data_IF_609367594541
#
_entry.id   IF_609367594541
#
_cell.length_a   1.000
_cell.length_b   1.000
_cell.length_c   1.000
_cell.angle_alpha   90.00
_cell.angle_beta   90.00
_cell.angle_gamma   90.00
#
_symmetry.space_group_name_H-M   'P 1'
#
loop_
_entity.id
_entity.type
_entity.pdbx_description
1 polymer ?
#
# COMPACT_ATOMS: atom_id res chain seq x y z
N UNK A 1 1.06 22.41 16.30
CA UNK A 1 1.71 21.26 17.57
C UNK A 1 0.85 20.34 17.72
N UNK A 2 -0.25 20.32 17.44
CA UNK A 2 -1.55 19.52 17.35
C UNK A 2 -1.56 18.40 16.42
N UNK A 3 -1.48 18.48 14.87
CA UNK A 3 -0.90 17.92 14.01
C UNK A 3 0.06 16.85 13.87
N UNK A 4 1.50 17.56 14.76
CA UNK A 4 2.57 16.89 14.91
C UNK A 4 1.98 15.59 15.55
N UNK A 5 1.17 15.80 17.30
CA UNK A 5 1.04 14.77 18.00
C UNK A 5 0.13 13.82 17.42
N UNK A 6 -0.96 14.50 16.22
CA UNK A 6 -1.80 13.55 15.87
C UNK A 6 -1.13 12.74 14.85
N UNK A 7 -0.30 13.50 14.04
CA UNK A 7 0.80 11.95 12.86
C UNK A 7 1.94 11.25 13.47
N UNK A 8 2.25 11.55 14.78
CA UNK A 8 3.21 10.72 16.08
C UNK A 8 2.23 9.49 16.21
N UNK A 9 0.76 9.66 16.81
CA UNK A 9 0.22 9.10 17.61
C UNK A 9 -0.92 7.65 16.84
N UNK A 10 -0.42 8.44 14.79
CA UNK A 10 -0.81 7.66 14.33
C UNK A 10 0.04 6.41 13.46
N UNK A 11 1.07 6.75 13.84
CA UNK A 11 2.88 6.50 13.26
C UNK A 11 3.06 5.15 14.53
N UNK A 12 2.77 5.17 16.10
CA UNK A 12 2.80 4.42 16.91
C UNK A 12 1.42 3.55 16.87
N UNK A 13 0.38 3.46 16.45
CA UNK A 13 -0.52 2.71 16.29
C UNK A 13 -0.67 1.58 15.17
N UNK A 14 0.19 2.86 13.82
CA UNK A 14 0.65 2.06 13.12
C UNK A 14 1.62 0.33 12.90
N UNK A 15 3.10 1.17 13.81
CA UNK A 15 3.72 -0.03 14.24
C UNK A 15 3.37 -0.82 14.73
N UNK A 16 2.43 -0.74 15.98
CA UNK A 16 1.66 -1.27 16.98
C UNK A 16 0.79 -2.57 16.23
N UNK A 17 0.22 -2.41 15.51
CA UNK A 17 -0.44 -3.05 14.63
C UNK A 17 0.26 -3.87 13.56
N UNK A 18 1.36 -3.55 12.74
CA UNK A 18 2.04 -3.63 12.11
C UNK A 18 2.67 -5.49 12.98
N UNK A 19 3.33 -5.01 13.92
CA UNK A 19 4.24 -5.99 15.15
C UNK A 19 3.36 -6.74 15.05
N UNK A 20 2.28 -6.68 15.67
CA UNK A 20 1.20 -8.01 15.94
C UNK A 20 0.67 -8.40 15.00
N UNK A 21 0.75 -8.22 13.43
CA UNK A 21 0.42 -8.63 12.57
C UNK A 21 1.75 -9.34 12.03
N UNK A 22 2.52 -9.03 12.24
CA UNK A 22 4.05 -10.17 11.75
C UNK A 22 4.33 -11.13 12.63
N UNK A 23 4.06 -10.28 13.79
CA UNK A 23 4.19 -11.85 15.13
C UNK A 23 3.28 -13.14 15.00
N UNK A 24 1.98 -12.86 14.24
CA UNK A 24 0.74 -13.73 13.91
C UNK A 24 1.23 -14.60 12.79
N UNK A 25 1.76 -13.82 11.94
CA UNK A 25 2.41 -14.79 10.66
C UNK A 25 3.70 -15.73 10.65
N UNK A 26 4.54 -15.14 11.60
CA UNK A 26 5.87 -16.11 12.13
C UNK A 26 4.95 -17.07 13.09
N UNK A 27 4.29 -16.86 13.89
CA UNK A 27 3.56 -17.79 15.06
C UNK A 27 3.11 -18.79 13.91
N UNK A 28 2.83 -18.37 12.74
CA UNK A 28 2.25 -19.61 11.50
C UNK A 28 2.89 -20.24 10.85
N UNK A 29 4.05 -20.23 11.44
CA UNK A 29 5.39 -20.85 10.10
C UNK A 29 5.48 -20.05 9.08
N UNK A 30 5.03 -18.70 8.51
CA UNK A 30 5.03 -18.02 7.47
C UNK A 30 7.21 -17.54 7.74
N UNK A 31 7.53 -17.34 6.08
CA UNK A 31 8.81 -16.37 6.40
C UNK A 31 8.34 -15.19 6.63
N UNK A 32 8.83 -14.52 7.54
CA UNK A 32 9.02 -13.23 7.75
C UNK A 32 10.17 -12.37 8.01
N UNK A 33 11.31 -12.96 7.11
CA UNK A 33 12.20 -12.04 7.14
C UNK A 33 12.53 -12.01 6.08
N UNK A 34 11.53 -12.53 4.85
CA UNK A 34 11.54 -12.17 2.99
C UNK A 34 12.05 -11.08 2.58
N UNK A 35 12.64 -10.99 1.88
CA UNK A 35 12.68 -9.81 1.24
C UNK A 35 11.38 -9.17 0.41
N UNK A 36 10.52 -10.06 -0.09
CA UNK A 36 9.30 -10.09 -0.89
C UNK A 36 8.19 -10.13 0.64
N UNK A 37 8.16 -10.68 1.33
CA UNK A 37 7.32 -10.12 2.71
C UNK A 37 7.81 -8.73 3.10
N UNK A 38 9.22 -8.42 3.52
CA UNK A 38 9.15 -6.95 4.23
C UNK A 38 8.97 -6.39 2.96
N UNK A 39 8.84 -6.21 1.74
CA UNK A 39 8.00 -5.27 0.80
C UNK A 39 6.83 -5.37 0.72
N UNK A 40 6.19 -6.51 0.95
CA UNK A 40 4.38 -6.66 0.83
C UNK A 40 4.01 -5.85 2.86
N UNK A 41 5.11 -5.80 4.01
CA UNK A 41 4.62 -4.88 5.31
C UNK A 41 4.91 -3.88 4.93
N UNK A 42 5.83 -3.53 3.99
CA UNK A 42 5.73 -1.86 3.92
C UNK A 42 4.69 -1.31 3.32
N UNK A 43 4.16 -1.82 2.25
CA UNK A 43 2.83 -1.66 1.18
C UNK A 43 1.84 -1.72 2.44
N UNK A 44 1.21 -2.37 3.49
CA UNK A 44 0.62 -2.30 4.38
C UNK A 44 0.80 -1.73 5.26
N UNK A 45 1.74 -0.97 5.29
CA UNK A 45 2.00 -0.09 6.64
C UNK A 45 1.75 1.16 6.38
N UNK A 46 1.90 1.56 4.78
CA UNK A 46 1.32 2.69 4.30
C UNK A 46 -0.21 3.12 3.96
N UNK A 47 -0.62 1.60 3.69
CA UNK A 47 -2.18 1.61 3.73
C UNK A 47 -2.92 1.48 5.50
N UNK A 48 -2.23 1.52 6.29
CA UNK A 48 -2.65 1.05 7.78
C UNK A 48 -2.65 3.11 8.11
N UNK A 49 -1.66 3.43 7.48
CA UNK A 49 -1.32 4.97 7.78
C UNK A 49 -2.68 5.93 7.21
N UNK A 50 -2.48 5.62 6.13
CA UNK A 50 -4.02 5.87 4.81
C UNK A 50 -5.16 5.71 5.91
N UNK A 51 -5.48 5.01 6.26
CA UNK A 51 -6.70 4.67 7.23
C UNK A 51 -6.36 5.55 8.12
N UNK A 52 -5.68 5.75 9.13
CA UNK A 52 -5.93 5.94 10.50
C UNK A 52 -5.38 7.73 9.96
N UNK A 53 -4.95 7.97 9.26
CA UNK A 53 -4.57 9.45 8.94
C UNK A 53 -6.16 9.88 8.11
N UNK A 54 -7.03 9.19 7.48
CA UNK A 54 -8.31 9.79 7.50
C UNK A 54 -9.30 10.09 8.27
N UNK A 55 -9.21 8.61 9.31
CA UNK A 55 -10.30 8.85 10.57
C UNK A 55 -9.42 10.01 11.50
N UNK A 56 -8.33 11.04 11.45
CA UNK A 56 -7.89 11.88 12.31
C UNK A 56 -7.83 13.48 11.12
N UNK A 57 -8.77 12.96 9.87
CA UNK A 57 -8.77 14.12 9.12
C UNK A 57 -7.08 14.16 8.72
N UNK A 58 -6.35 13.63 8.65
CA UNK A 58 -5.18 14.33 7.96
C UNK A 58 -5.19 13.39 6.58
N UNK A 59 -4.13 13.72 5.69
CA UNK A 59 -3.84 13.59 4.52
C UNK A 59 -3.00 12.20 4.31
N UNK A 60 -2.95 11.65 3.29
CA UNK A 60 -1.96 10.48 3.21
C UNK A 60 -1.84 10.46 1.73
N UNK A 61 -0.55 10.18 0.60
CA UNK A 61 -1.00 9.63 -0.58
C UNK A 61 -1.46 8.78 -0.79
N UNK A 62 -0.97 7.43 -0.21
CA UNK A 62 -1.93 6.26 -0.40
C UNK A 62 -3.60 6.34 0.29
N UNK A 63 -3.75 7.48 0.17
CA UNK A 63 -5.52 7.04 0.68
C UNK A 63 -6.17 7.10 -1.00
N UNK A 64 -5.72 8.26 -1.81
CA UNK A 64 -6.13 8.40 -3.07
C UNK A 64 -6.19 6.91 -3.85
N UNK A 65 -4.51 6.48 -4.03
CA UNK A 65 -4.55 5.23 -4.78
C UNK A 65 -5.10 4.32 -4.45
N UNK A 66 -5.60 4.10 -3.05
CA UNK A 66 -6.57 2.71 -2.04
C UNK A 66 -8.33 3.10 -2.73
N UNK A 67 -8.75 4.77 -2.84
CA UNK A 67 -9.92 4.89 -3.58
C UNK A 67 -9.79 4.78 -5.02
N UNK A 68 -8.82 5.04 -5.72
CA UNK A 68 -8.68 4.79 -7.40
C UNK A 68 -8.90 2.64 -7.36
N UNK A 69 -8.28 2.00 -7.00
CA UNK A 69 -8.44 0.69 -6.97
C UNK A 69 -9.31 -0.35 -6.12
N UNK A 70 -10.07 0.22 -5.66
CA UNK A 70 -11.15 -0.38 -4.66
C UNK A 70 -12.79 0.07 -5.24
N UNK A 71 -13.69 -0.74 -4.83
CA UNK A 71 -15.18 -0.27 -4.92
C UNK A 71 -15.61 -0.27 -3.50
N UNK A 72 -16.67 0.58 -3.51
CA UNK A 72 -17.07 1.13 -1.62
C UNK A 72 -17.88 -0.16 -1.78
N UNK A 73 -17.57 -0.38 -0.31
CA UNK A 73 -18.03 -1.79 0.22
C UNK A 73 -19.75 -2.31 0.14
N UNK A 74 -20.49 -1.29 0.38
CA UNK A 74 -21.99 -0.93 -0.52
C UNK A 74 -22.46 -1.81 -1.64
N UNK A 75 -21.25 -2.20 -2.62
CA UNK A 75 -21.53 -2.82 -3.65
C UNK A 75 -21.41 -3.99 -3.94
N UNK A 76 -20.75 -4.86 -3.07
CA UNK A 76 -20.94 -6.53 -2.84
C UNK A 76 -21.49 -7.02 -1.58
N UNK A 77 -21.92 -8.21 -2.11
CA UNK A 77 -22.74 -9.00 -1.64
C UNK A 77 -21.74 -9.48 -0.34
N UNK A 78 -23.24 -9.46 1.26
CA UNK A 78 -22.37 -9.80 2.18
C UNK A 78 -21.54 -11.18 2.11
N UNK A 79 -20.51 -11.14 1.45
CA UNK A 79 -19.46 -12.34 1.42
C UNK A 79 -17.88 -11.29 1.77
N UNK A 80 -17.01 -11.64 2.48
CA UNK A 80 -16.16 -11.47 2.83
C UNK A 80 -15.00 -11.30 1.64
N UNK A 81 -15.49 -11.30 0.32
CA UNK A 81 -14.79 -10.44 -0.57
C UNK A 81 -13.85 -9.97 -0.99
N UNK A 82 -12.18 -9.35 -1.47
CA UNK A 82 -11.72 -8.51 -1.16
C UNK A 82 -12.47 -7.18 -2.41
N UNK A 83 -12.67 -6.52 -1.54
CA UNK A 83 -13.02 -5.22 -2.28
C UNK A 83 -12.04 -4.43 -3.07
N UNK A 84 -10.87 -4.50 -3.73
CA UNK A 84 -10.43 -4.26 -4.48
C UNK A 84 -10.62 -4.61 -6.59
N UNK A 85 -10.88 -3.43 -6.94
CA UNK A 85 -11.11 -3.53 -8.85
C UNK A 85 -10.51 -4.43 -9.47
N UNK A 86 -10.15 -5.74 -9.60
CA UNK A 86 -9.13 -6.09 -10.01
C UNK A 86 -8.68 -5.51 -11.73
N UNK A 87 -9.69 -4.88 -12.28
CA UNK A 87 -9.72 -4.25 -13.48
C UNK A 87 -8.71 -2.80 -13.36
N UNK A 88 -9.28 -2.18 -12.48
CA UNK A 88 -8.26 -1.16 -12.38
C UNK A 88 -7.14 -1.08 -11.59
N UNK A 89 -7.04 -2.16 -10.78
CA UNK A 89 -5.44 -2.70 -10.08
C UNK A 89 -4.48 -2.81 -11.99
N UNK A 90 -5.23 -3.96 -12.40
CA UNK A 90 -4.36 -4.03 -13.40
C UNK A 90 -4.09 -3.19 -14.77
N UNK A 91 -5.13 -1.98 -14.80
CA UNK A 91 -4.75 -1.07 -15.77
C UNK A 91 -3.52 -0.14 -15.04
N UNK A 92 -3.62 0.38 -13.64
CA UNK A 92 -2.61 0.64 -13.05
C UNK A 92 -1.81 0.17 -13.00
N UNK A 93 -1.30 -1.09 -13.27
CA UNK A 93 0.11 -2.03 -12.71
C UNK A 93 1.01 -1.54 -14.45
N UNK A 94 0.08 -2.14 -15.48
CA UNK A 94 0.08 -2.11 -16.79
C UNK A 94 0.38 -0.41 -17.00
N UNK A 95 0.03 0.66 -16.51
CA UNK A 95 0.24 2.29 -16.78
C UNK A 95 1.83 2.54 -16.44
N UNK A 96 2.08 2.06 -14.95
CA UNK A 96 3.49 2.11 -13.96
C UNK A 96 4.72 1.44 -14.90
N UNK A 97 4.20 -0.29 -15.47
CA UNK A 97 5.02 -0.44 -16.21
C UNK A 97 5.50 -0.04 -17.90
N UNK A 98 4.45 0.53 -18.56
CA UNK A 98 4.72 1.63 -19.44
C UNK A 98 5.31 2.65 -19.54
N UNK A 99 5.34 3.65 -18.32
CA UNK A 99 6.21 4.32 -18.00
C UNK A 99 7.88 4.45 -17.49
N UNK A 100 8.05 3.16 -16.89
CA UNK A 100 9.31 2.18 -16.36
C UNK A 100 9.84 1.65 -18.05
N UNK A 101 9.37 1.32 -18.80
CA UNK A 101 9.86 0.95 -20.29
C UNK A 101 10.50 2.39 -20.82
N UNK A 102 9.39 3.30 -20.94
CA UNK A 102 9.90 4.80 -21.63
C UNK A 102 10.94 5.34 -20.91
N UNK A 103 11.76 4.97 -19.64
CA UNK A 103 12.16 5.82 -18.65
C UNK A 103 13.83 4.97 -18.74
N UNK A 104 13.83 3.53 -19.32
CA UNK A 104 14.72 2.65 -19.26
C UNK A 104 15.20 3.17 -20.98
N UNK A 105 14.30 2.90 -22.01
CA UNK A 105 14.69 3.32 -23.32
C UNK A 105 15.77 4.48 -23.52
N UNK A 106 14.90 6.09 -22.69
CA UNK A 106 15.65 7.38 -22.12
C UNK A 106 17.22 7.05 -21.69
N UNK A 107 17.04 6.30 -20.67
CA UNK A 107 18.77 5.93 -19.95
C UNK A 107 19.63 4.94 -20.88
N UNK A 108 19.14 4.22 -22.25
CA UNK A 108 20.06 3.60 -22.90
C UNK A 108 20.40 4.65 -24.07
N UNK A 109 22.02 5.47 -23.64
CA UNK A 109 22.71 6.06 -24.19
C UNK A 109 22.48 5.22 -25.79
N UNK A 110 22.32 5.88 -26.47
CA UNK A 110 22.33 6.31 -28.84
C UNK A 110 23.68 5.43 -28.66
N UNK A 111 24.60 5.93 -27.97
CA UNK A 111 25.85 5.73 -28.66
C UNK A 111 26.52 3.91 -27.89
N UNK A 112 26.09 3.23 -28.35
CA UNK A 112 26.89 2.02 -28.57
C UNK A 112 26.49 1.61 -30.08
N UNK A 113 27.21 1.39 -31.42
CA UNK A 113 27.08 1.13 -32.37
C UNK A 113 27.56 -0.23 -32.04
#
# INVERSE_FOLDING_TARGET
VEHLKLKSFAEDITEQTCVQMIQTLHENEFDVDGVEFLRDVGFIIECIKALIHRELGLQHPMADFIHLITKPMSDLPDSPESNVDKEKLLAVTKYISEIQYEKNIDDEDPEVS
#
